data_IF_255410331536
#
_entry.id   IF_255410331536
#
_cell.length_a   1.000
_cell.length_b   1.000
_cell.length_c   1.000
_cell.angle_alpha   90.00
_cell.angle_beta   90.00
_cell.angle_gamma   90.00
#
_symmetry.space_group_name_H-M   'P 1'
#
loop_
_entity.id
_entity.type
_entity.pdbx_description
1 polymer ?
#
# COMPACT_ATOMS: atom_id res chain seq x y z
N UNK A 1 -2.97 76.67 -15.19
CA UNK A 1 -3.92 75.04 -15.04
C UNK A 1 -3.04 74.63 -13.80
N UNK A 2 -3.65 74.40 -12.87
CA UNK A 2 -3.21 73.73 -11.59
C UNK A 2 -3.76 72.85 -11.48
N UNK A 3 -2.99 71.76 -11.21
CA UNK A 3 -3.38 70.10 -10.53
C UNK A 3 -3.59 70.06 -9.49
N UNK A 4 -4.62 69.30 -9.41
CA UNK A 4 -5.14 68.70 -7.69
C UNK A 4 -4.51 67.66 -7.73
N UNK A 5 -4.08 67.53 -6.02
CA UNK A 5 -3.43 66.54 -5.51
C UNK A 5 -4.44 65.51 -5.48
N UNK A 6 -4.31 63.83 -5.27
CA UNK A 6 -4.73 62.83 -5.24
C UNK A 6 -4.91 62.69 -3.90
N UNK A 7 -5.64 62.21 -3.31
CA UNK A 7 -6.24 62.22 -2.02
C UNK A 7 -6.09 60.61 -1.81
N UNK A 8 -4.75 60.10 -1.05
CA UNK A 8 -4.41 58.77 -0.52
C UNK A 8 -5.83 58.71 0.66
N UNK A 9 -6.22 57.66 0.05
CA UNK A 9 -7.60 57.14 1.27
C UNK A 9 -6.95 55.54 1.94
N UNK A 10 -6.72 55.82 3.47
CA UNK A 10 -6.62 55.58 4.60
C UNK A 10 -7.30 53.89 4.77
N UNK A 11 -6.80 53.24 4.46
CA UNK A 11 -7.77 51.87 4.49
C UNK A 11 -7.20 51.56 6.23
N UNK A 12 -8.15 51.06 7.24
CA UNK A 12 -7.84 50.65 8.20
C UNK A 12 -6.97 49.30 8.23
N UNK A 13 -5.83 49.04 9.13
CA UNK A 13 -6.01 47.67 9.23
C UNK A 13 -7.03 46.92 10.34
N UNK A 14 -8.07 46.20 9.81
CA UNK A 14 -8.27 45.50 10.84
C UNK A 14 -7.55 45.08 11.81
N UNK A 15 -6.87 44.81 12.69
CA UNK A 15 -6.37 43.80 13.71
C UNK A 15 -7.21 42.45 14.00
N UNK A 16 -6.48 41.54 13.35
CA UNK A 16 -6.80 40.36 13.47
C UNK A 16 -7.29 39.82 14.88
N UNK A 17 -7.76 39.91 15.79
CA UNK A 17 -8.37 39.72 17.20
C UNK A 17 -7.52 38.27 17.29
N UNK A 18 -6.72 37.77 18.17
CA UNK A 18 -5.84 36.76 18.70
C UNK A 18 -6.90 35.61 19.38
N UNK A 19 -8.02 36.01 20.32
CA UNK A 19 -9.18 35.09 20.20
C UNK A 19 -9.83 34.84 19.50
N UNK A 20 -10.03 34.82 18.09
CA UNK A 20 -10.73 34.66 17.13
C UNK A 20 -10.06 33.22 16.48
N UNK A 21 -8.62 33.24 16.88
CA UNK A 21 -7.63 31.49 16.25
C UNK A 21 -7.53 30.85 17.13
N UNK A 22 -8.06 30.98 18.62
CA UNK A 22 -8.09 30.27 19.78
C UNK A 22 -9.35 29.51 19.69
N UNK A 23 -10.45 29.96 19.42
CA UNK A 23 -11.51 29.51 19.23
C UNK A 23 -12.21 28.72 18.15
N UNK A 24 -11.17 29.17 16.92
CA UNK A 24 -11.09 28.48 15.34
C UNK A 24 -10.30 27.10 15.98
N UNK A 25 -9.30 27.43 17.04
CA UNK A 25 -8.52 25.57 17.26
C UNK A 25 -9.45 25.10 18.14
N UNK A 26 -10.04 25.48 19.36
CA UNK A 26 -11.17 24.65 19.89
C UNK A 26 -12.13 23.61 19.32
N UNK A 27 -12.62 24.37 18.22
CA UNK A 27 -13.75 23.87 17.28
C UNK A 27 -13.40 23.25 16.17
N UNK A 28 -11.83 23.22 16.12
CA UNK A 28 -11.04 22.56 14.83
C UNK A 28 -10.77 20.74 15.93
N UNK A 29 -10.43 20.88 17.42
CA UNK A 29 -10.17 20.14 18.47
C UNK A 29 -11.33 19.64 18.67
N UNK A 30 -12.68 20.09 18.83
CA UNK A 30 -13.75 19.54 19.26
C UNK A 30 -14.21 18.44 17.94
N UNK A 31 -14.17 19.14 16.43
CA UNK A 31 -14.74 18.13 15.52
C UNK A 31 -13.78 16.82 15.29
N UNK A 32 -12.64 17.09 15.47
CA UNK A 32 -11.39 15.52 15.17
C UNK A 32 -11.79 14.95 16.58
N UNK A 33 -12.17 15.19 17.56
CA UNK A 33 -12.72 14.41 19.06
C UNK A 33 -13.81 13.68 18.48
N UNK A 34 -14.84 14.33 17.68
CA UNK A 34 -15.86 13.77 17.40
C UNK A 34 -16.09 12.71 16.40
N UNK A 35 -15.39 12.97 15.32
CA UNK A 35 -14.87 11.87 14.19
C UNK A 35 -13.58 10.68 14.77
N UNK A 36 -13.32 10.96 15.61
CA UNK A 36 -12.60 9.90 16.80
C UNK A 36 -13.59 8.70 17.11
N UNK A 37 -14.51 9.52 17.93
CA UNK A 37 -15.57 8.90 18.39
C UNK A 37 -16.26 8.22 18.11
N UNK A 38 -16.40 8.37 16.85
CA UNK A 38 -17.36 8.16 15.64
C UNK A 38 -16.71 6.87 15.11
N UNK A 39 -15.23 7.02 14.67
CA UNK A 39 -14.83 5.60 14.30
C UNK A 39 -14.73 4.77 15.55
N UNK A 40 -14.54 5.23 16.52
CA UNK A 40 -14.25 4.04 17.67
C UNK A 40 -15.48 3.41 17.91
N UNK A 41 -16.84 3.82 17.52
CA UNK A 41 -18.54 3.95 17.68
C UNK A 41 -18.30 2.38 17.33
N UNK A 42 -18.05 2.88 15.37
CA UNK A 42 -18.10 1.78 14.11
C UNK A 42 -17.16 0.87 14.50
N UNK A 43 -16.08 1.09 15.01
CA UNK A 43 -15.11 0.07 14.97
C UNK A 43 -15.85 -1.01 16.47
N UNK A 44 -16.42 -0.86 17.70
CA UNK A 44 -16.81 -1.58 18.62
C UNK A 44 -17.83 -1.98 17.85
N UNK A 45 -19.22 -1.45 17.25
CA UNK A 45 -20.25 -2.23 16.67
C UNK A 45 -19.55 -3.51 15.73
N UNK A 46 -18.69 -3.67 15.26
CA UNK A 46 -18.30 -4.36 14.26
C UNK A 46 -17.53 -5.61 15.10
N UNK A 47 -17.45 -5.42 16.47
CA UNK A 47 -16.80 -6.21 16.69
C UNK A 47 -17.40 -6.98 17.70
N UNK A 48 -19.04 -6.70 17.57
CA UNK A 48 -20.21 -7.65 18.72
C UNK A 48 -20.73 -8.64 17.59
N UNK A 49 -20.44 -8.67 16.84
CA UNK A 49 -20.74 -9.70 15.39
C UNK A 49 -20.22 -11.25 15.12
N UNK A 50 -19.05 -10.85 15.66
CA UNK A 50 -18.07 -12.56 15.27
C UNK A 50 -17.93 -12.94 16.67
N UNK A 51 -18.72 -13.54 17.21
CA UNK A 51 -18.57 -14.25 18.46
C UNK A 51 -19.61 -15.67 18.49
N UNK A 52 -19.72 -15.81 17.42
CA UNK A 52 -20.69 -17.54 17.63
C UNK A 52 -20.12 -17.95 16.27
N UNK A 53 -18.84 -18.70 15.62
CA UNK A 53 -18.82 -20.02 15.12
C UNK A 53 -17.32 -19.92 15.69
N UNK A 54 -16.95 -21.26 16.10
CA UNK A 54 -15.76 -21.79 16.53
C UNK A 54 -15.31 -22.91 15.76
N UNK A 55 -14.66 -23.38 14.24
CA UNK A 55 -14.64 -24.58 13.82
C UNK A 55 -13.91 -25.07 14.65
N UNK A 56 -14.14 -26.11 15.43
CA UNK A 56 -13.47 -27.57 16.13
C UNK A 56 -12.14 -27.30 15.29
N UNK A 57 -11.02 -26.48 16.39
CA UNK A 57 -9.38 -27.68 16.02
C UNK A 57 -9.70 -28.94 16.24
N UNK A 58 -9.35 -29.52 14.82
CA UNK A 58 -8.93 -30.81 14.35
C UNK A 58 -7.06 -30.54 14.77
N UNK A 59 -6.67 -31.44 15.72
CA UNK A 59 -5.83 -31.36 15.79
C UNK A 59 -4.72 -31.62 14.62
N UNK A 60 -3.91 -31.21 13.64
CA UNK A 60 -3.24 -31.22 12.85
C UNK A 60 -1.72 -31.78 13.38
N UNK A 61 -2.04 -32.58 13.22
CA UNK A 61 -0.07 -33.07 13.35
C UNK A 61 1.37 -32.03 13.73
N UNK A 62 1.89 -32.17 14.33
CA UNK A 62 3.21 -31.42 13.93
C UNK A 62 3.58 -31.85 12.43
N UNK A 63 4.60 -30.70 11.84
CA UNK A 63 5.27 -30.58 10.75
C UNK A 63 6.27 -31.66 10.45
N UNK A 64 6.22 -32.74 10.03
CA UNK A 64 7.03 -33.73 9.90
C UNK A 64 8.45 -33.14 8.85
N UNK A 65 9.63 -33.25 9.64
CA UNK A 65 10.82 -32.76 8.63
C UNK A 65 10.92 -33.81 7.06
N UNK A 66 9.98 -32.46 5.94
CA UNK A 66 10.72 -33.77 4.76
C UNK A 66 10.11 -32.47 4.01
N UNK A 67 9.05 -31.39 4.02
CA UNK A 67 8.62 -30.81 2.95
C UNK A 67 8.67 -29.68 2.25
N UNK A 68 10.15 -29.74 2.20
CA UNK A 68 11.28 -28.92 1.54
C UNK A 68 10.96 -28.70 -0.11
N UNK A 69 10.04 -30.09 -0.36
CA UNK A 69 10.15 -30.30 -2.11
C UNK A 69 8.63 -29.54 -2.30
N UNK A 70 7.86 -29.42 -2.02
CA UNK A 70 6.46 -28.97 -1.89
C UNK A 70 6.53 -27.24 -2.06
N UNK A 71 7.03 -26.81 -1.37
CA UNK A 71 7.18 -25.13 -1.03
C UNK A 71 8.16 -24.73 -2.08
N UNK A 72 8.96 -25.24 -2.94
CA UNK A 72 9.88 -24.98 -4.05
C UNK A 72 9.14 -25.03 -5.23
N UNK A 73 8.14 -26.06 -5.36
CA UNK A 73 7.81 -26.60 -6.21
C UNK A 73 6.30 -25.26 -6.58
N UNK A 74 5.59 -24.62 -5.18
CA UNK A 74 4.67 -23.96 -5.50
C UNK A 74 4.69 -22.52 -5.52
N UNK A 75 6.18 -22.39 -5.26
CA UNK A 75 7.37 -21.31 -5.60
C UNK A 75 7.15 -20.97 -7.09
N UNK A 76 7.77 -22.19 -7.88
CA UNK A 76 8.72 -22.10 -9.05
C UNK A 76 7.38 -21.78 -9.66
N UNK A 77 6.26 -22.45 -9.63
CA UNK A 77 4.87 -22.32 -10.05
C UNK A 77 3.93 -20.92 -10.52
N UNK A 78 4.50 -20.36 -9.16
CA UNK A 78 4.17 -18.95 -9.11
C UNK A 78 5.10 -17.61 -10.12
N UNK A 79 6.01 -18.19 -9.75
CA UNK A 79 6.91 -17.09 -10.81
C UNK A 79 6.68 -17.39 -12.18
N UNK A 80 6.52 -18.83 -12.55
CA UNK A 80 6.34 -19.25 -13.88
C UNK A 80 4.65 -18.19 -14.76
N UNK A 81 3.51 -18.71 -13.34
CA UNK A 81 2.40 -17.90 -14.00
C UNK A 81 2.57 -16.21 -13.40
N UNK A 82 3.41 -15.61 -12.76
CA UNK A 82 4.22 -14.13 -12.95
C UNK A 82 4.98 -13.73 -14.26
N UNK A 83 5.45 -14.13 -14.57
CA UNK A 83 5.81 -14.18 -15.59
C UNK A 83 4.92 -14.01 -16.77
N UNK A 84 3.72 -15.19 -17.26
CA UNK A 84 3.21 -15.22 -17.99
C UNK A 84 2.14 -13.93 -17.84
N UNK A 85 1.91 -13.20 -16.48
CA UNK A 85 0.92 -11.90 -16.15
C UNK A 85 1.64 -11.18 -16.69
N UNK A 86 2.86 -10.87 -16.60
CA UNK A 86 3.95 -9.96 -16.64
C UNK A 86 4.11 -9.54 -18.55
N UNK A 87 4.09 -10.45 -19.21
CA UNK A 87 3.94 -10.18 -20.77
C UNK A 87 2.64 -9.80 -21.01
N UNK A 88 1.55 -10.39 -20.41
CA UNK A 88 -0.02 -10.06 -21.02
C UNK A 88 -0.62 -8.70 -20.79
N UNK A 89 -0.13 -8.39 -19.39
CA UNK A 89 -0.35 -6.47 -18.90
C UNK A 89 0.76 -5.81 -19.63
N UNK A 90 1.83 -6.05 -20.09
CA UNK A 90 3.13 -5.00 -21.19
C UNK A 90 3.72 -4.60 -19.93
N UNK A 91 4.00 -5.21 -18.68
CA UNK A 91 4.67 -4.35 -17.81
C UNK A 91 6.32 -4.81 -18.45
N UNK A 92 6.70 -5.60 -19.25
CA UNK A 92 7.44 -5.31 -19.91
C UNK A 92 7.92 -3.65 -20.82
N UNK A 93 7.21 -3.29 -21.16
CA UNK A 93 7.39 -2.08 -21.46
C UNK A 93 7.58 -0.59 -20.67
N UNK A 94 7.83 -0.91 -19.40
CA UNK A 94 7.96 -0.21 -18.36
C UNK A 94 9.22 -1.14 -17.15
N UNK A 95 9.27 -1.85 -17.46
CA UNK A 95 10.32 -2.68 -16.76
C UNK A 95 10.79 -4.16 -17.44
N UNK A 96 12.03 -3.65 -18.71
CA UNK A 96 12.52 -4.27 -19.74
C UNK A 96 12.93 -6.02 -18.90
N UNK A 97 13.14 -6.05 -17.74
CA UNK A 97 13.99 -6.87 -17.20
C UNK A 97 13.20 -7.38 -15.98
N UNK A 98 12.72 -8.85 -16.37
CA UNK A 98 11.81 -9.60 -15.38
C UNK A 98 12.01 -9.48 -14.31
N UNK A 99 13.40 -9.92 -13.38
CA UNK A 99 14.07 -10.54 -12.22
C UNK A 99 14.43 -8.80 -11.72
N UNK A 100 13.90 -7.50 -12.39
CA UNK A 100 14.21 -6.38 -11.94
C UNK A 100 12.78 -6.01 -11.34
N UNK A 101 11.96 -6.19 -11.56
CA UNK A 101 10.65 -6.43 -10.29
C UNK A 101 10.48 -6.46 -9.66
N UNK A 102 11.95 -7.51 -8.74
CA UNK A 102 11.84 -8.12 -7.62
C UNK A 102 12.61 -6.78 -7.12
N UNK A 103 13.22 -5.87 -7.36
CA UNK A 103 13.97 -5.10 -6.67
C UNK A 103 13.50 -3.66 -5.67
N UNK A 104 11.90 -4.09 -6.19
CA UNK A 104 10.87 -3.03 -5.52
C UNK A 104 10.25 -3.69 -4.26
N UNK A 105 10.53 -2.41 -3.38
CA UNK A 105 10.09 -2.46 -2.15
C UNK A 105 8.90 -2.99 -1.71
N UNK A 106 7.86 -2.38 -2.51
CA UNK A 106 6.35 -2.50 -2.08
C UNK A 106 5.92 -2.05 -3.79
N UNK A 107 4.78 -2.61 -4.20
CA UNK A 107 3.76 -2.85 -5.41
C UNK A 107 2.08 -2.51 -4.92
N UNK A 108 1.98 -1.45 -5.11
CA UNK A 108 0.14 -1.28 -5.16
C UNK A 108 -0.37 -1.30 -6.55
N UNK A 109 -1.62 -1.28 -6.06
CA UNK A 109 -2.41 -1.40 -7.51
C UNK A 109 -4.11 0.12 -7.02
N UNK A 110 -4.15 1.17 -7.74
CA UNK A 110 -4.30 2.11 -7.73
C UNK A 110 -6.04 1.63 -8.39
N UNK A 111 -7.19 1.83 -7.64
CA UNK A 111 -8.49 2.12 -8.29
C UNK A 111 -9.09 0.92 -8.14
N UNK A 112 -8.21 -0.21 -7.68
CA UNK A 112 -8.90 -1.05 -7.06
C UNK A 112 -8.69 -1.65 -5.66
N UNK A 113 -9.69 -2.03 -4.79
CA UNK A 113 -9.04 -2.57 -3.47
C UNK A 113 -8.72 -4.10 -3.58
N UNK A 114 -7.34 -4.56 -2.65
CA UNK A 114 -6.78 -5.38 -2.20
C UNK A 114 -6.74 -5.97 -0.48
N UNK A 115 -7.57 -5.22 -0.26
CA UNK A 115 -8.11 -5.53 1.46
C UNK A 115 -9.07 -6.75 1.37
N UNK A 116 -8.99 -7.46 2.50
CA UNK A 116 -10.34 -8.12 2.75
C UNK A 116 -11.64 -7.61 2.36
N UNK A 117 -11.77 -6.51 3.35
CA UNK A 117 -12.87 -5.54 3.30
C UNK A 117 -13.65 -4.83 1.64
N UNK A 118 -12.73 -4.89 0.79
CA UNK A 118 -13.23 -4.39 -0.34
C UNK A 118 -12.10 -4.92 -1.58
N UNK A 119 -11.99 -5.78 -1.50
CA UNK A 119 -11.01 -6.99 -2.51
C UNK A 119 -12.06 -7.19 -3.55
N UNK A 120 -11.05 -6.67 -4.85
CA UNK A 120 -11.77 -6.36 -6.03
C UNK A 120 -12.73 -5.06 -6.20
N UNK A 121 -12.86 -4.59 -5.30
CA UNK A 121 -13.98 -3.28 -5.42
C UNK A 121 -12.85 -2.42 -6.47
N UNK A 122 -14.02 -1.66 -7.07
CA UNK A 122 -13.42 -0.65 -8.25
C UNK A 122 -13.82 0.22 -7.31
N UNK A 123 -12.96 1.38 -7.41
CA UNK A 123 -13.16 2.16 -6.90
C UNK A 123 -14.01 3.94 -7.92
N UNK A 124 -14.56 4.51 -7.95
CA UNK A 124 -15.20 5.26 -9.15
C UNK A 124 -14.68 6.63 -9.36
N UNK A 125 -14.20 6.84 -10.11
CA UNK A 125 -13.71 8.39 -10.81
C UNK A 125 -11.90 7.88 -10.53
N UNK A 126 -11.34 6.87 -10.24
CA UNK A 126 -10.18 6.44 -10.29
C UNK A 126 -9.56 5.60 -11.67
N UNK A 127 -8.15 5.61 -12.15
CA UNK A 127 -7.58 5.23 -12.97
C UNK A 127 -7.26 3.93 -12.53
N UNK A 128 -6.81 2.73 -12.90
CA UNK A 128 -6.18 1.75 -12.59
C UNK A 128 -4.79 1.75 -13.06
N UNK A 129 -4.08 1.93 -11.98
CA UNK A 129 -2.66 1.62 -12.51
C UNK A 129 -1.68 0.97 -11.25
N UNK A 130 -0.31 -0.13 -11.98
CA UNK A 130 0.20 -0.78 -11.31
C UNK A 130 1.61 0.36 -10.25
N UNK A 131 1.58 0.23 -9.42
CA UNK A 131 2.51 1.82 -8.84
C UNK A 131 3.87 0.62 -8.35
N UNK A 132 5.01 0.61 -8.61
CA UNK A 132 6.33 -0.25 -7.88
C UNK A 132 6.42 1.04 -7.28
N UNK A 133 7.18 0.76 -5.52
CA UNK A 133 7.81 1.80 -5.04
C UNK A 133 9.01 1.11 -4.53
N UNK A 134 10.39 2.17 -4.98
CA UNK A 134 11.54 2.10 -4.81
C UNK A 134 12.54 3.22 -4.16
N UNK A 135 12.91 3.42 -3.56
CA UNK A 135 13.71 4.53 -2.48
C UNK A 135 15.15 5.47 -3.03
N UNK A 136 15.10 6.00 -3.31
CA UNK A 136 16.12 6.72 -3.93
C UNK A 136 16.66 7.79 -3.01
N UNK A 137 17.67 8.10 -2.79
CA UNK A 137 19.02 9.38 -2.09
C UNK A 137 18.15 11.04 -2.63
N UNK A 138 18.02 11.47 -1.88
CA UNK A 138 17.53 13.40 -2.40
C UNK A 138 19.17 13.92 -2.42
N UNK A 139 18.70 14.98 -2.71
CA UNK A 139 19.96 15.97 -2.28
C UNK A 139 20.60 16.31 -1.72
N UNK A 140 20.13 15.28 -0.35
CA UNK A 140 20.55 15.71 1.07
C UNK A 140 21.24 14.48 1.26
N UNK A 141 21.21 13.24 0.82
CA UNK A 141 21.30 11.90 1.29
C UNK A 141 20.54 11.03 1.91
N UNK A 142 19.25 11.70 2.50
CA UNK A 142 17.62 10.97 3.04
C UNK A 142 17.04 9.99 1.46
N UNK A 143 16.71 8.96 2.19
CA UNK A 143 16.13 8.03 1.78
C UNK A 143 14.95 8.74 1.34
N UNK A 144 13.93 9.18 -0.01
CA UNK A 144 12.92 9.08 -0.51
C UNK A 144 12.13 8.40 -1.37
N UNK A 145 11.19 8.04 -1.07
CA UNK A 145 9.93 7.05 -1.43
C UNK A 145 9.85 8.00 -3.24
N UNK A 146 9.93 6.73 -3.97
CA UNK A 146 9.65 7.62 -5.49
C UNK A 146 8.45 6.04 -6.11
N UNK A 147 7.89 6.30 -7.14
CA UNK A 147 6.32 5.60 -8.02
C UNK A 147 7.14 5.54 -8.88
N UNK A 148 7.24 4.26 -9.11
CA UNK A 148 7.33 4.21 -10.78
C UNK A 148 6.09 3.62 -10.77
N UNK A 149 5.35 3.78 -11.88
CA UNK A 149 4.54 3.24 -12.62
C UNK A 149 4.74 2.29 -14.03
N UNK A 150 4.13 0.89 -13.73
CA UNK A 150 4.23 -0.53 -14.54
C UNK A 150 3.22 -0.08 -14.81
N UNK A 151 2.15 0.23 -15.03
CA UNK A 151 1.27 -0.44 -15.91
C UNK A 151 -0.09 0.46 -15.74
N UNK A 152 -0.53 1.05 -16.86
CA UNK A 152 -1.56 2.24 -16.87
C UNK A 152 -3.18 0.87 -17.55
N UNK A 153 -4.06 1.27 -17.09
CA UNK A 153 -5.09 0.38 -17.95
C UNK A 153 -6.36 1.45 -18.11
N UNK A 154 -6.38 2.33 -17.78
CA UNK A 154 -7.66 3.38 -18.23
C UNK A 154 -8.48 3.78 -16.75
N UNK A 155 -9.35 4.13 -17.23
CA UNK A 155 -10.40 4.55 -15.81
C UNK A 155 -11.29 2.85 -15.30
N UNK A 156 -11.31 2.83 -14.32
CA UNK A 156 -11.96 1.96 -13.53
C UNK A 156 -12.70 1.69 -13.78
N UNK A 157 -14.27 2.13 -14.16
CA UNK A 157 -15.65 1.82 -14.83
C UNK A 157 -15.66 1.25 -16.06
N UNK A 158 -14.13 1.22 -16.80
CA UNK A 158 -14.04 0.83 -18.18
C UNK A 158 -13.49 -0.64 -18.29
N UNK A 159 -13.04 -1.10 -17.50
CA UNK A 159 -12.26 -2.12 -17.20
C UNK A 159 -12.67 -3.57 -17.16
N UNK A 160 -12.74 -3.92 -18.00
CA UNK A 160 -13.40 -5.59 -18.37
C UNK A 160 -13.18 -6.55 -16.91
N UNK A 161 -14.35 -7.51 -16.65
CA UNK A 161 -14.03 -7.96 -15.51
C UNK A 161 -12.64 -9.12 -15.27
N UNK A 162 -12.01 -9.85 -16.40
CA UNK A 162 -11.34 -10.53 -17.09
C UNK A 162 -9.93 -9.81 -16.53
N UNK A 163 -9.88 -8.62 -17.72
CA UNK A 163 -8.67 -7.83 -17.15
C UNK A 163 -8.49 -7.44 -15.69
N UNK A 164 -9.59 -7.42 -15.50
CA UNK A 164 -9.55 -6.71 -13.88
C UNK A 164 -8.81 -7.67 -13.11
N UNK A 165 -9.25 -8.73 -12.88
CA UNK A 165 -8.89 -10.30 -12.52
C UNK A 165 -7.30 -10.60 -12.55
N UNK A 166 -6.50 -10.25 -14.32
CA UNK A 166 -5.51 -10.25 -14.39
C UNK A 166 -4.43 -9.31 -13.43
N UNK A 167 -5.09 -8.06 -12.83
CA UNK A 167 -4.17 -7.28 -12.67
C UNK A 167 -3.97 -7.47 -11.30
N UNK A 168 -5.07 -7.53 -10.62
CA UNK A 168 -5.05 -8.18 -9.53
C UNK A 168 -3.91 -9.38 -8.83
N UNK A 169 -4.23 -10.09 -10.07
CA UNK A 169 -3.58 -11.55 -9.71
C UNK A 169 -2.34 -11.24 -9.94
N UNK A 170 -1.59 -10.54 -10.91
CA UNK A 170 -0.06 -10.01 -11.03
C UNK A 170 0.51 -9.61 -9.86
N UNK A 171 -0.16 -8.25 -9.34
CA UNK A 171 0.33 -7.61 -7.89
C UNK A 171 0.33 -8.39 -6.49
N UNK A 172 -0.59 -9.10 -6.50
CA UNK A 172 -0.78 -10.64 -5.53
C UNK A 172 0.42 -11.74 -5.49
N UNK A 173 0.15 -12.06 -6.73
CA UNK A 173 2.10 -12.80 -7.25
C UNK A 173 2.96 -12.32 -6.87
N UNK A 174 2.96 -11.21 -7.18
CA UNK A 174 4.54 -10.86 -7.20
C UNK A 174 4.53 -10.41 -5.23
N UNK A 175 3.61 -10.33 -4.66
CA UNK A 175 3.60 -9.71 -2.71
C UNK A 175 3.94 -11.29 -2.49
N UNK A 176 3.38 -12.44 -3.08
CA UNK A 176 3.71 -13.93 -2.63
C UNK A 176 4.94 -13.86 -3.12
N UNK A 177 5.71 -13.59 -4.34
CA UNK A 177 7.37 -14.19 -4.09
C UNK A 177 7.67 -13.30 -3.00
N UNK A 178 7.60 -12.11 -3.08
CA UNK A 178 7.98 -11.25 -1.89
C UNK A 178 8.41 -12.10 -0.44
N UNK A 179 6.69 -12.71 -0.10
CA UNK A 179 7.16 -13.05 0.58
C UNK A 179 7.52 -14.12 1.43
N UNK A 180 8.30 -14.69 0.30
CA UNK A 180 9.08 -16.55 0.06
C UNK A 180 10.91 -15.98 0.36
N UNK A 181 11.05 -14.24 -0.53
CA UNK A 181 11.95 -13.55 0.12
C UNK A 181 12.14 -13.30 1.00
N UNK A 182 11.22 -13.01 2.05
CA UNK A 182 11.33 -12.80 2.95
C UNK A 182 11.27 -13.61 4.36
N UNK A 183 10.96 -14.85 4.01
CA UNK A 183 11.19 -16.01 4.79
C UNK A 183 12.28 -16.41 4.36
N UNK A 184 13.34 -16.60 3.48
CA UNK A 184 14.59 -17.09 2.83
C UNK A 184 15.72 -15.92 3.70
N UNK A 185 15.23 -14.85 3.63
CA UNK A 185 15.73 -13.54 4.11
C UNK A 185 16.34 -14.23 5.77
N UNK A 186 14.85 -13.99 6.29
CA UNK A 186 14.97 -14.35 7.75
C UNK A 186 15.56 -15.50 8.28
N UNK A 187 15.22 -16.53 7.43
CA UNK A 187 16.08 -17.79 7.77
C UNK A 187 17.21 -17.72 7.61
N UNK A 188 18.24 -17.35 6.17
CA UNK A 188 19.47 -16.92 6.70
C UNK A 188 20.09 -16.14 7.54
N UNK A 189 19.29 -15.49 8.49
CA UNK A 189 19.70 -14.53 9.56
C UNK A 189 19.62 -15.08 11.15
N UNK A 190 18.98 -16.01 11.02
CA UNK A 190 18.47 -17.22 12.00
C UNK A 190 19.60 -18.02 12.02
N UNK A 191 20.07 -18.33 10.64
CA UNK A 191 21.44 -19.28 10.85
C UNK A 191 22.93 -18.76 11.35
N UNK A 192 22.67 -17.52 11.04
CA UNK A 192 24.03 -16.66 11.50
C UNK A 192 23.83 -16.58 12.83
N UNK A 193 23.11 -16.72 13.48
CA UNK A 193 23.20 -15.98 14.91
C UNK A 193 23.40 -17.84 15.74
N UNK A 194 23.17 -18.85 14.98
CA UNK A 194 22.98 -20.06 15.56
C UNK A 194 24.33 -20.62 15.06
N UNK A 195 25.90 -19.99 14.38
CA UNK A 195 26.99 -20.12 14.12
C UNK A 195 28.17 -18.84 14.54
N UNK A 196 27.40 -18.11 15.16
CA UNK A 196 28.08 -17.15 16.28
C UNK A 196 28.16 -17.75 17.80
N UNK A 197 27.33 -18.68 17.80
CA UNK A 197 27.36 -19.45 19.56
C UNK A 197 28.06 -20.15 19.87
N UNK A 198 28.86 -20.60 18.47
CA UNK A 198 30.05 -22.12 18.66
C UNK A 198 31.08 -21.35 18.64
N UNK A 199 31.53 -19.99 18.76
CA UNK A 199 33.19 -19.24 18.67
C UNK A 199 33.40 -19.04 20.26
N UNK A 200 32.47 -19.38 20.92
CA UNK A 200 32.91 -19.11 22.49
C UNK A 200 33.38 -20.16 22.91
#
# INVERSE_FOLDING_TARGET
MQAKPKSKRFIPQEGISMSNSLERLKALRSKLEEKTREKNAAKAAKRDITLDHQPSLEKQSAPVPGETNGTESVRSENIKRLQELYTILGIFEKSPDFDKIFIYKAMNLSGIGLKEEDFGEVREGKYIQIIAITYEPDKNGKKKAKNISLGYFGKAEALQHERKNTIIEFVLRWRYEKAFQNVEHYKALIAKLKSSDRRF
#
